data_IF_937109350790
#
_entry.id   IF_937109350790
#
_cell.length_a   1.000
_cell.length_b   1.000
_cell.length_c   1.000
_cell.angle_alpha   90.00
_cell.angle_beta   90.00
_cell.angle_gamma   90.00
#
_symmetry.space_group_name_H-M   'P 1'
#
loop_
_entity.id
_entity.type
_entity.pdbx_description
1 polymer ?
#
# COMPACT_ATOMS: atom_id res chain seq x y z
N UNK A 1 57.30 -9.90 2.52
CA UNK A 1 57.51 -11.13 1.35
C UNK A 1 57.57 -12.61 2.60
N UNK A 2 56.32 -13.16 2.15
CA UNK A 2 56.39 -14.02 3.49
C UNK A 2 55.28 -15.34 2.65
N UNK A 3 56.04 -16.23 2.11
CA UNK A 3 55.39 -17.66 1.55
C UNK A 3 54.59 -18.39 2.49
N UNK A 4 53.47 -18.60 2.30
CA UNK A 4 52.93 -19.80 2.81
C UNK A 4 52.66 -20.85 2.02
N UNK A 5 53.21 -22.29 1.70
CA UNK A 5 52.37 -22.87 1.22
C UNK A 5 51.80 -24.24 2.25
N UNK A 6 50.91 -24.74 1.91
CA UNK A 6 50.67 -25.76 2.18
C UNK A 6 49.32 -26.60 2.51
N UNK A 7 48.03 -26.96 1.91
CA UNK A 7 48.07 -28.30 1.52
C UNK A 7 47.00 -28.61 1.33
N UNK A 8 46.66 -29.34 0.14
CA UNK A 8 45.70 -30.62 0.37
C UNK A 8 45.69 -31.62 0.20
N UNK A 9 44.46 -32.35 1.10
CA UNK A 9 44.59 -33.71 1.50
C UNK A 9 43.06 -34.23 0.62
N UNK A 10 43.77 -34.89 -0.10
CA UNK A 10 42.53 -35.53 -0.88
C UNK A 10 42.57 -36.96 -0.01
N UNK A 11 41.29 -37.45 0.72
CA UNK A 11 41.14 -38.87 0.81
C UNK A 11 39.77 -39.51 0.23
N UNK A 12 40.76 -40.37 -0.44
CA UNK A 12 40.04 -41.56 -1.45
C UNK A 12 39.86 -42.49 -0.27
N UNK A 13 37.90 -42.78 0.33
CA UNK A 13 38.11 -44.17 0.21
C UNK A 13 36.44 -44.38 0.15
N UNK A 14 35.93 -45.16 -1.23
CA UNK A 14 35.23 -45.46 -1.42
C UNK A 14 35.26 -47.28 -0.93
N UNK A 15 33.81 -47.51 0.12
CA UNK A 15 33.44 -49.19 0.34
C UNK A 15 32.32 -49.59 -0.69
N UNK A 16 33.22 -50.25 -1.33
CA UNK A 16 32.54 -51.74 -2.45
C UNK A 16 31.84 -52.68 -1.45
N UNK A 17 30.33 -52.36 -1.44
CA UNK A 17 29.63 -52.79 -0.36
C UNK A 17 28.57 -53.78 -1.35
N UNK A 18 29.18 -55.36 -1.71
CA UNK A 18 28.27 -56.28 -2.36
C UNK A 18 27.41 -57.08 -1.20
N UNK A 19 26.32 -56.63 -1.45
CA UNK A 19 24.96 -56.81 -0.37
C UNK A 19 24.37 -58.44 -1.06
N UNK A 20 23.59 -59.28 -0.73
CA UNK A 20 23.29 -60.21 -1.17
C UNK A 20 21.95 -59.98 -1.94
N UNK A 21 21.77 -60.50 -2.77
CA UNK A 21 19.80 -60.63 -3.80
C UNK A 21 18.93 -61.17 -2.66
N UNK A 22 18.92 -60.13 -1.81
CA UNK A 22 17.10 -60.24 -1.47
C UNK A 22 16.06 -60.16 -1.96
N UNK A 23 15.19 -61.38 -2.49
CA UNK A 23 13.82 -61.39 -3.27
C UNK A 23 12.90 -60.42 -2.74
N UNK A 24 12.80 -59.26 -3.24
CA UNK A 24 11.83 -58.49 -2.94
C UNK A 24 10.29 -59.03 -3.07
N UNK A 25 9.64 -59.75 -1.67
CA UNK A 25 8.11 -59.85 -2.14
C UNK A 25 7.16 -58.86 -1.97
N UNK A 26 6.66 -58.86 -3.64
CA UNK A 26 6.16 -57.58 -3.83
C UNK A 26 4.52 -57.70 -2.96
N UNK A 27 4.83 -57.46 -1.73
CA UNK A 27 3.65 -56.54 -1.13
C UNK A 27 2.85 -55.59 -1.45
N UNK A 28 1.68 -55.52 -2.45
CA UNK A 28 0.60 -54.89 -2.95
C UNK A 28 0.37 -54.32 -2.00
N UNK A 29 1.01 -52.74 -2.00
CA UNK A 29 1.02 -51.78 -1.01
C UNK A 29 -0.65 -50.97 -1.29
N UNK A 30 -1.55 -51.91 -0.52
CA UNK A 30 -3.14 -51.07 -0.96
C UNK A 30 -3.09 -49.54 -0.01
N UNK A 31 -2.24 -49.24 0.57
CA UNK A 31 -2.24 -47.73 1.51
C UNK A 31 -3.21 -46.99 0.48
N UNK A 32 -4.02 -46.69 0.80
CA UNK A 32 -4.51 -45.41 -0.44
C UNK A 32 -4.12 -44.36 -0.67
N UNK A 33 -3.93 -44.27 -1.81
CA UNK A 33 -3.07 -42.91 -1.99
C UNK A 33 -3.70 -41.66 -1.70
N UNK A 34 -2.86 -40.71 -0.75
CA UNK A 34 -3.18 -39.80 -0.39
C UNK A 34 -3.92 -38.82 -1.57
N UNK A 35 -4.98 -38.40 -0.93
CA UNK A 35 -5.56 -37.33 -2.63
C UNK A 35 -4.25 -35.97 -2.56
N UNK A 36 -4.27 -36.48 -4.14
CA UNK A 36 -3.25 -35.26 -4.65
C UNK A 36 -3.82 -33.92 -4.66
N UNK A 37 -4.02 -33.49 -3.63
CA UNK A 37 -3.15 -31.59 -3.72
C UNK A 37 -2.92 -31.44 -4.28
N UNK A 38 -3.90 -31.08 -5.03
CA UNK A 38 -3.47 -29.43 -6.46
C UNK A 38 -3.31 -28.65 -5.78
N UNK A 39 -1.66 -28.01 -5.78
CA UNK A 39 -1.52 -26.95 -4.95
C UNK A 39 -2.46 -25.79 -6.14
N UNK A 40 -2.78 -24.83 -5.33
CA UNK A 40 -3.46 -23.88 -5.84
C UNK A 40 -2.70 -22.66 -6.41
N UNK A 41 -3.27 -22.31 -7.84
CA UNK A 41 -1.94 -21.66 -8.58
C UNK A 41 -1.52 -20.18 -8.02
N UNK A 42 -1.01 -19.91 -7.99
CA UNK A 42 0.12 -18.87 -6.98
C UNK A 42 -0.76 -17.26 -7.37
N UNK A 43 -1.19 -16.57 -6.54
CA UNK A 43 -2.50 -15.36 -7.25
C UNK A 43 -1.09 -14.77 -8.15
N UNK A 44 -1.88 -14.14 -9.48
CA UNK A 44 -1.27 -13.38 -10.26
C UNK A 44 -1.41 -11.83 -9.64
N UNK A 45 0.11 -11.17 -9.95
CA UNK A 45 -0.29 -10.12 -9.82
C UNK A 45 -0.64 -9.02 -11.07
N UNK A 46 -1.78 -7.70 -10.63
CA UNK A 46 -2.08 -7.50 -12.21
C UNK A 46 -1.94 -5.73 -11.46
N UNK A 47 -1.79 -5.10 -12.93
CA UNK A 47 -2.32 -3.65 -12.55
C UNK A 47 -3.70 -2.93 -12.94
N UNK A 48 -3.96 -2.42 -11.71
CA UNK A 48 -5.15 -1.91 -11.98
C UNK A 48 -5.18 -0.21 -12.35
N UNK A 49 -5.87 -0.04 -12.90
CA UNK A 49 -5.38 1.78 -13.35
C UNK A 49 -7.05 2.51 -12.90
N UNK A 50 -6.57 3.60 -12.14
CA UNK A 50 -7.51 4.59 -11.54
C UNK A 50 -7.26 5.46 -10.80
N UNK A 51 -7.75 6.29 -10.09
CA UNK A 51 -7.05 6.77 -9.09
C UNK A 51 -7.43 6.09 -7.40
N UNK A 52 -6.99 6.61 -6.45
CA UNK A 52 -6.03 6.19 -5.16
C UNK A 52 -7.43 4.98 -4.59
N UNK A 53 -8.83 5.86 -4.89
CA UNK A 53 -9.84 4.86 -4.86
C UNK A 53 -10.17 3.41 -4.81
N UNK A 54 -9.41 3.07 -6.54
CA UNK A 54 -9.30 1.37 -7.14
C UNK A 54 -8.72 0.66 -5.77
N UNK A 55 -7.76 1.23 -5.15
CA UNK A 55 -7.31 0.07 -3.92
C UNK A 55 -8.41 -0.81 -3.43
N UNK A 56 -9.79 -0.69 -3.44
CA UNK A 56 -10.78 -1.22 -2.64
C UNK A 56 -11.05 -2.41 -4.15
N UNK A 57 -10.63 -2.41 -5.17
CA UNK A 57 -10.44 -3.61 -5.80
C UNK A 57 -9.14 -4.63 -6.12
N UNK A 58 -8.16 -4.31 -4.95
CA UNK A 58 -7.10 -4.91 -4.56
C UNK A 58 -7.48 -6.39 -3.55
N UNK A 59 -6.86 -7.07 -3.90
CA UNK A 59 -6.96 -7.89 -2.28
C UNK A 59 -6.38 -7.54 -0.90
N UNK A 60 -6.87 -7.05 -0.10
CA UNK A 60 -5.90 -6.25 1.20
C UNK A 60 -4.46 -6.63 1.08
N UNK A 61 -4.37 -5.50 1.60
CA UNK A 61 -2.54 -5.52 1.73
C UNK A 61 -1.61 -6.53 0.71
N UNK A 62 -1.82 -6.65 -0.64
CA UNK A 62 -1.45 -7.22 -1.68
C UNK A 62 -0.59 -6.20 -2.90
N UNK A 63 -0.95 -4.79 -2.60
CA UNK A 63 -0.45 -3.67 -3.18
C UNK A 63 0.87 -3.44 -2.97
N UNK A 64 1.84 -3.66 -3.99
CA UNK A 64 3.10 -3.44 -3.60
C UNK A 64 3.35 -2.13 -3.12
N UNK A 65 4.55 -2.42 -2.41
CA UNK A 65 5.58 -0.99 -1.57
C UNK A 65 6.84 -0.62 -2.99
N UNK A 66 7.51 0.23 -2.34
CA UNK A 66 7.85 1.19 -3.65
C UNK A 66 9.30 0.13 -4.06
N UNK A 67 9.93 -0.47 -3.13
CA UNK A 67 10.74 -1.72 -3.08
C UNK A 67 10.24 -2.88 -3.82
N UNK A 68 9.08 -3.27 -3.75
CA UNK A 68 8.68 -4.61 -4.41
C UNK A 68 8.34 -4.12 -5.64
N UNK A 69 7.44 -2.77 -5.79
CA UNK A 69 7.84 -2.35 -7.14
C UNK A 69 8.68 -2.07 -8.24
N UNK A 70 9.71 -1.84 -7.68
CA UNK A 70 10.78 -1.73 -8.33
C UNK A 70 11.62 -3.03 -8.59
N UNK A 71 11.62 -4.01 -7.53
CA UNK A 71 12.01 -5.20 -8.42
C UNK A 71 11.08 -6.04 -9.28
N UNK A 72 9.75 -5.59 -9.68
CA UNK A 72 8.72 -5.81 -10.74
C UNK A 72 8.99 -5.15 -11.70
N UNK A 73 9.55 -4.52 -11.97
CA UNK A 73 9.89 -3.18 -13.09
C UNK A 73 11.38 -3.71 -13.38
N UNK A 74 12.34 -4.47 -12.46
CA UNK A 74 13.51 -5.19 -12.81
C UNK A 74 13.18 -6.00 -13.95
N UNK A 75 12.05 -6.81 -13.30
CA UNK A 75 12.35 -7.86 -14.01
C UNK A 75 10.92 -8.42 -15.19
N UNK A 76 10.17 -7.18 -15.18
CA UNK A 76 9.28 -7.16 -16.21
C UNK A 76 9.05 -5.58 -16.61
N UNK A 77 9.72 -5.19 -17.96
CA UNK A 77 9.91 -4.03 -18.36
C UNK A 77 8.97 -3.69 -18.68
N UNK A 78 7.75 -4.61 -19.34
CA UNK A 78 6.24 -3.77 -19.70
C UNK A 78 5.54 -2.87 -18.19
N UNK A 79 5.99 -3.04 -16.83
CA UNK A 79 5.50 -2.13 -15.86
C UNK A 79 6.86 -0.85 -15.72
N UNK A 80 7.63 -1.01 -16.82
CA UNK A 80 8.10 0.81 -16.99
C UNK A 80 7.43 1.81 -17.40
N UNK A 81 6.80 1.69 -17.89
CA UNK A 81 5.61 2.40 -18.98
C UNK A 81 4.61 3.25 -18.24
N UNK A 82 4.59 2.97 -16.87
CA UNK A 82 3.45 3.46 -16.18
C UNK A 82 4.10 3.77 -14.82
N UNK A 83 3.11 5.42 -14.13
CA UNK A 83 3.37 5.23 -12.81
C UNK A 83 2.25 4.81 -11.88
N UNK A 84 2.86 4.28 -10.68
CA UNK A 84 2.23 4.04 -9.79
C UNK A 84 2.50 4.13 -8.22
N UNK A 85 0.77 3.86 -7.60
CA UNK A 85 0.62 4.42 -6.29
C UNK A 85 1.26 3.18 -5.16
N UNK A 86 1.94 3.43 -4.34
CA UNK A 86 2.44 2.29 -3.52
C UNK A 86 2.00 2.41 -2.47
N UNK A 87 2.30 1.04 -1.71
CA UNK A 87 1.91 0.62 -0.65
C UNK A 87 2.50 1.24 0.88
N UNK A 88 3.64 1.85 0.55
CA UNK A 88 4.23 2.92 1.57
C UNK A 88 3.34 4.43 2.27
N UNK A 89 3.75 4.38 3.35
CA UNK A 89 3.33 5.66 4.14
C UNK A 89 3.75 6.76 4.80
N UNK A 90 3.98 7.61 4.05
CA UNK A 90 4.90 8.69 4.45
C UNK A 90 4.04 9.51 5.91
N UNK A 91 4.86 9.23 7.09
CA UNK A 91 4.06 10.01 8.01
C UNK A 91 4.87 11.15 8.75
N UNK A 92 4.76 12.75 8.65
CA UNK A 92 6.02 13.30 8.90
C UNK A 92 5.52 13.93 10.05
N UNK A 93 6.94 14.27 11.21
CA UNK A 93 6.31 14.26 12.74
C UNK A 93 7.36 15.27 13.06
N UNK A 94 7.54 16.10 14.36
CA UNK A 94 8.14 16.75 14.94
C UNK A 94 8.76 16.46 16.11
N UNK A 95 9.94 15.97 16.47
CA UNK A 95 10.73 14.88 17.82
C UNK A 95 11.51 16.08 18.11
N UNK A 96 11.61 15.99 19.77
CA UNK A 96 11.99 16.34 20.72
C UNK A 96 11.88 17.46 21.48
N UNK A 97 12.69 18.47 21.74
CA UNK A 97 12.08 19.41 23.01
C UNK A 97 11.38 20.61 22.05
N UNK A 98 10.47 21.36 22.82
CA UNK A 98 10.13 22.49 22.23
C UNK A 98 11.14 23.54 21.68
N UNK A 99 12.61 23.37 22.11
CA UNK A 99 13.64 24.12 21.80
C UNK A 99 14.25 23.65 20.60
N UNK A 100 14.26 22.56 20.17
CA UNK A 100 15.37 21.82 19.42
C UNK A 100 14.02 20.45 18.68
N UNK A 101 13.26 21.43 17.51
CA UNK A 101 12.59 20.08 16.93
C UNK A 101 12.94 20.09 15.59
N UNK A 102 13.04 18.89 15.59
CA UNK A 102 13.95 17.91 14.33
C UNK A 102 12.56 17.55 13.68
N UNK A 103 12.31 17.80 12.40
CA UNK A 103 11.72 17.11 11.35
C UNK A 103 11.93 15.80 10.86
N UNK A 104 11.00 14.78 10.69
CA UNK A 104 11.20 13.65 10.70
C UNK A 104 10.70 13.02 10.06
N UNK A 105 10.79 11.84 9.14
CA UNK A 105 10.11 11.41 8.33
C UNK A 105 9.99 9.68 8.68
N UNK A 106 8.84 9.17 9.19
CA UNK A 106 8.05 7.81 9.47
C UNK A 106 7.90 7.30 7.99
N UNK A 107 8.09 5.73 7.46
CA UNK A 107 8.21 5.40 6.51
C UNK A 107 7.90 4.08 6.50
N UNK A 108 6.49 3.81 6.62
CA UNK A 108 5.85 2.57 7.25
C UNK A 108 5.40 1.30 6.47
N UNK A 109 5.14 0.06 6.19
CA UNK A 109 4.76 -0.88 5.48
C UNK A 109 2.94 -0.50 5.27
N UNK A 110 2.68 -1.23 4.77
CA UNK A 110 1.11 -1.89 4.96
C UNK A 110 1.06 -3.06 4.62
N UNK A 111 1.12 -4.14 5.72
CA UNK A 111 0.86 -5.70 5.54
C UNK A 111 -0.40 -5.97 6.39
N UNK A 112 -0.36 -7.05 6.68
CA UNK A 112 -1.63 -8.18 7.30
C UNK A 112 -1.68 -7.85 8.35
N UNK A 113 -0.04 -8.14 9.07
CA UNK A 113 0.11 -8.04 10.56
C UNK A 113 0.68 -6.61 11.03
N UNK A 114 0.93 -5.57 9.87
CA UNK A 114 1.03 -4.17 10.55
C UNK A 114 0.40 -3.15 9.13
N UNK A 115 -0.82 -3.07 9.58
CA UNK A 115 -1.48 -2.13 8.27
C UNK A 115 -1.31 -1.19 8.57
N UNK A 116 -0.16 -0.25 8.72
CA UNK A 116 0.32 0.43 9.02
C UNK A 116 0.09 2.20 7.85
N UNK A 117 -0.07 1.85 6.40
CA UNK A 117 -1.09 2.73 6.15
C UNK A 117 -1.80 3.82 6.08
N UNK A 118 -2.45 4.56 7.06
CA UNK A 118 -3.46 5.23 7.55
C UNK A 118 -4.32 5.56 6.61
N UNK A 119 -3.38 6.53 5.13
CA UNK A 119 -4.19 7.10 4.16
C UNK A 119 -5.10 5.69 3.66
N UNK A 120 -4.59 4.58 3.59
CA UNK A 120 -5.26 3.15 2.44
C UNK A 120 -6.25 3.30 3.36
N UNK A 121 -6.15 2.65 4.88
CA UNK A 121 -7.06 2.26 6.02
C UNK A 121 -8.42 3.14 5.88
N UNK A 122 -7.98 4.72 5.78
CA UNK A 122 -8.60 6.09 5.70
C UNK A 122 -9.83 6.41 4.30
N UNK A 123 -9.51 5.87 3.82
CA UNK A 123 -9.25 6.14 1.79
C UNK A 123 -10.89 6.89 2.14
N UNK A 124 -12.07 6.13 2.13
CA UNK A 124 -13.35 6.49 2.12
C UNK A 124 -14.31 6.30 3.68
N UNK A 125 -13.61 6.61 4.58
CA UNK A 125 -13.97 6.85 5.96
C UNK A 125 -14.37 8.42 5.98
N UNK A 126 -16.07 7.76 6.62
CA UNK A 126 -16.89 9.07 6.44
C UNK A 126 -16.82 10.06 7.40
N UNK A 127 -15.31 9.91 8.47
CA UNK A 127 -15.57 11.02 9.33
C UNK A 127 -14.24 10.94 9.69
N UNK A 128 -12.84 10.63 8.68
CA UNK A 128 -11.45 11.20 8.57
C UNK A 128 -11.01 10.27 7.65
N UNK A 129 -11.70 11.20 6.30
CA UNK A 129 -11.11 10.10 5.06
C UNK A 129 -9.81 11.14 4.53
N UNK A 130 -9.06 10.17 4.56
CA UNK A 130 -7.56 10.26 3.91
C UNK A 130 -7.74 11.15 2.34
N UNK A 131 -8.55 10.35 1.66
CA UNK A 131 -8.93 10.32 0.58
C UNK A 131 -9.53 12.28 0.12
N UNK A 132 -10.26 12.79 0.65
CA UNK A 132 -10.77 14.36 0.72
C UNK A 132 -9.72 14.95 1.27
N UNK A 133 -9.13 14.40 2.58
CA UNK A 133 -7.81 15.27 2.68
C UNK A 133 -6.96 16.06 2.27
N UNK A 134 -6.32 14.89 1.63
CA UNK A 134 -5.52 15.19 0.60
C UNK A 134 -6.02 15.89 -0.46
N UNK A 135 -6.98 15.57 -0.99
CA UNK A 135 -7.06 16.50 -2.27
C UNK A 135 -7.83 17.93 -2.02
N UNK A 136 -7.77 17.79 -0.74
CA UNK A 136 -8.56 19.61 -0.54
C UNK A 136 -7.49 20.46 0.62
N UNK A 137 -6.72 19.49 1.22
CA UNK A 137 -5.57 20.21 1.95
C UNK A 137 -4.06 19.62 1.51
N UNK A 138 -4.20 19.06 0.87
CA UNK A 138 -2.66 18.24 0.45
C UNK A 138 -2.39 17.14 1.58
N UNK A 139 -2.66 17.24 3.12
CA UNK A 139 -2.28 16.63 4.24
C UNK A 139 -3.49 15.76 4.85
N UNK A 140 -2.76 14.49 5.19
CA UNK A 140 -3.70 13.80 5.39
C UNK A 140 -3.26 14.09 7.16
N UNK A 141 -4.34 14.40 8.26
CA UNK A 141 -4.12 14.41 9.43
C UNK A 141 -4.37 12.87 10.27
N UNK A 142 -3.92 12.17 10.55
CA UNK A 142 -4.41 11.04 11.49
C UNK A 142 -4.44 11.52 12.95
N UNK A 143 -5.35 10.78 13.83
CA UNK A 143 -5.13 10.88 15.41
C UNK A 143 -3.42 10.94 15.84
N UNK A 144 -3.30 11.05 16.98
CA UNK A 144 -1.93 11.07 17.51
C UNK A 144 -1.70 9.72 17.77
N UNK A 145 -2.81 9.28 18.68
CA UNK A 145 -3.04 7.93 18.79
C UNK A 145 -2.48 6.76 17.65
N UNK A 146 -2.79 6.62 16.36
CA UNK A 146 -2.60 6.25 15.23
C UNK A 146 -1.11 6.32 14.57
N UNK A 147 -0.98 7.89 14.52
CA UNK A 147 0.26 8.18 14.00
C UNK A 147 1.40 7.53 15.36
N UNK A 148 1.32 7.13 17.01
CA UNK A 148 1.97 6.84 17.49
C UNK A 148 2.30 5.15 17.18
N UNK A 149 0.99 4.52 17.38
CA UNK A 149 0.86 2.73 17.01
C UNK A 149 2.21 2.69 14.98
N UNK A 150 2.15 3.86 14.13
CA UNK A 150 2.45 3.72 13.38
C UNK A 150 4.30 3.68 13.59
N UNK A 151 4.21 4.86 14.55
CA UNK A 151 6.02 5.06 14.64
C UNK A 151 6.61 3.73 15.71
N UNK A 152 5.59 3.02 16.66
CA UNK A 152 6.34 2.12 17.16
C UNK A 152 5.98 0.58 16.35
N UNK A 153 5.99 1.06 15.32
CA UNK A 153 5.64 -0.27 14.78
C UNK A 153 7.18 -1.20 14.50
N UNK A 154 7.47 -2.72 13.99
CA UNK A 154 8.61 -3.07 13.44
C UNK A 154 9.12 -2.82 12.44
N UNK A 155 8.39 -2.20 11.53
CA UNK A 155 8.73 -2.47 9.99
C UNK A 155 8.95 -0.52 9.83
N UNK A 156 8.29 0.03 10.62
CA UNK A 156 8.26 1.64 10.23
C UNK A 156 9.97 2.05 10.27
N UNK A 157 10.31 2.95 9.25
CA UNK A 157 11.45 3.28 8.89
C UNK A 157 11.65 4.55 9.46
N UNK A 158 12.34 5.18 10.18
CA UNK A 158 12.82 6.38 10.79
C UNK A 158 13.77 7.45 10.19
N UNK A 159 13.33 7.95 9.85
CA UNK A 159 14.43 9.36 8.93
C UNK A 159 14.47 10.64 9.80
N UNK A 160 15.20 11.11 9.71
CA UNK A 160 15.75 12.10 9.81
C UNK A 160 16.13 13.59 9.18
N UNK A 161 15.37 13.96 8.35
CA UNK A 161 15.07 14.77 7.35
C UNK A 161 16.53 15.64 7.22
N UNK A 162 16.97 16.46 8.71
CA UNK A 162 17.88 17.35 8.59
C UNK A 162 19.35 16.87 8.50
N UNK A 163 19.83 15.58 8.02
CA UNK A 163 20.09 14.29 8.28
C UNK A 163 20.82 14.03 6.34
N UNK A 164 19.62 14.35 6.01
CA UNK A 164 19.70 14.31 4.66
C UNK A 164 20.28 15.22 3.90
N UNK A 165 20.66 15.20 2.31
CA UNK A 165 21.48 16.24 1.79
C UNK A 165 20.29 16.86 0.84
N UNK A 166 19.28 17.85 1.25
CA UNK A 166 18.42 17.71 0.39
C UNK A 166 18.93 18.80 -0.53
N UNK A 167 18.21 19.07 -1.60
CA UNK A 167 17.92 19.72 -3.06
C UNK A 167 16.59 20.18 -2.78
N UNK A 168 16.36 21.65 -2.82
CA UNK A 168 14.98 22.29 -2.76
C UNK A 168 14.74 21.99 -4.06
N UNK A 169 13.63 21.65 -4.51
CA UNK A 169 12.66 21.80 -5.02
C UNK A 169 11.26 22.93 -5.87
N UNK A 170 10.72 23.03 -4.53
CA UNK A 170 9.82 24.13 -4.61
C UNK A 170 9.82 24.73 -2.77
N UNK A 171 8.75 24.87 -2.63
CA UNK A 171 8.35 25.60 -0.73
C UNK A 171 7.48 24.47 -0.34
N UNK A 172 7.50 23.21 -0.45
CA UNK A 172 6.53 22.08 -0.22
C UNK A 172 7.61 20.82 0.29
N UNK A 173 8.38 20.99 -1.69
CA UNK A 173 8.67 19.52 -1.32
C UNK A 173 10.73 19.48 -1.52
N UNK A 174 11.11 18.69 -1.24
CA UNK A 174 12.65 18.78 -1.48
C UNK A 174 12.89 17.13 -1.85
N UNK A 175 14.38 17.30 -2.41
CA UNK A 175 14.93 15.70 -3.43
C UNK A 175 16.37 15.21 -2.68
N UNK A 176 16.53 14.43 -2.17
CA UNK A 176 18.00 13.64 -2.57
C UNK A 176 18.13 13.30 -4.07
N UNK A 177 19.54 13.81 -4.63
CA UNK A 177 19.51 13.12 -5.73
C UNK A 177 20.20 11.44 -5.66
N UNK A 178 20.26 10.32 -6.09
CA UNK A 178 20.61 9.00 -6.17
C UNK A 178 21.86 8.91 -7.79
N UNK A 179 22.78 8.83 -7.57
CA UNK A 179 23.64 8.71 -9.00
C UNK A 179 23.70 7.38 -8.90
N UNK A 180 23.08 6.89 -10.00
CA UNK A 180 22.99 5.36 -10.49
C UNK A 180 24.50 4.42 -10.60
N UNK A 181 25.69 5.34 -10.56
CA UNK A 181 26.95 4.97 -10.84
C UNK A 181 27.84 5.05 -9.42
N UNK A 182 27.55 6.34 -8.82
CA UNK A 182 28.39 6.56 -7.60
C UNK A 182 27.54 6.67 -6.46
N UNK A 183 26.04 5.55 -6.30
CA UNK A 183 25.42 6.04 -5.06
C UNK A 183 26.42 5.46 -3.66
N UNK A 184 27.44 4.70 -3.74
CA UNK A 184 28.47 4.93 -2.37
C UNK A 184 28.90 6.26 -1.56
N UNK A 185 28.55 7.03 -2.57
CA UNK A 185 28.38 8.58 -2.03
C UNK A 185 27.35 8.78 -0.94
N UNK A 186 26.28 8.06 -0.91
CA UNK A 186 25.10 8.84 -0.23
C UNK A 186 26.05 8.45 1.27
N UNK A 187 25.32 9.60 2.33
CA UNK A 187 25.56 9.26 4.01
C UNK A 187 24.56 8.38 4.46
N UNK A 188 24.83 7.69 5.47
CA UNK A 188 23.67 6.43 6.03
C UNK A 188 22.27 6.68 5.73
N UNK A 189 22.05 8.49 6.14
CA UNK A 189 20.51 8.42 6.52
C UNK A 189 19.84 7.98 4.72
N UNK A 190 20.58 8.71 4.00
CA UNK A 190 20.54 9.08 2.82
C UNK A 190 20.10 6.92 2.06
N UNK A 191 21.21 6.67 2.06
CA UNK A 191 21.18 5.72 2.19
C UNK A 191 20.01 4.78 2.66
N UNK A 192 19.32 4.84 3.91
CA UNK A 192 18.44 3.98 4.31
C UNK A 192 17.06 4.25 3.54
N UNK A 193 16.83 5.85 3.27
CA UNK A 193 16.00 6.42 2.44
C UNK A 193 16.13 5.57 1.04
N UNK A 194 17.26 5.53 0.21
CA UNK A 194 17.31 5.00 -0.77
C UNK A 194 16.43 3.60 -1.18
N UNK A 195 17.18 2.86 -0.52
CA UNK A 195 17.19 1.31 0.31
C UNK A 195 15.68 1.02 0.68
N UNK A 196 14.81 1.78 0.92
CA UNK A 196 13.52 2.01 1.18
C UNK A 196 12.96 1.96 -0.01
N UNK A 197 13.06 2.51 -1.13
CA UNK A 197 12.57 2.76 -2.42
C UNK A 197 13.20 1.79 -4.05
N UNK A 198 14.04 1.32 -3.60
CA UNK A 198 14.81 0.88 -4.78
C UNK A 198 15.07 -0.67 -4.08
N UNK A 199 14.94 -1.44 -3.19
CA UNK A 199 15.24 -2.40 -2.42
C UNK A 199 17.02 -2.27 -1.59
N UNK A 200 17.13 -3.43 -0.69
CA UNK A 200 18.36 -3.34 0.04
C UNK A 200 19.46 -4.33 -0.54
N UNK A 201 20.13 -4.09 -0.12
CA UNK A 201 21.95 -4.32 -0.44
C UNK A 201 21.66 -4.66 -1.76
N UNK A 202 22.24 -6.41 -2.71
CA UNK A 202 22.31 -6.24 -3.71
C UNK A 202 20.56 -6.17 -4.56
N UNK A 203 19.59 -6.24 -4.06
CA UNK A 203 18.45 -5.36 -4.40
C UNK A 203 18.44 -4.00 -4.81
N UNK A 204 18.93 -3.29 -3.70
CA UNK A 204 19.73 -1.49 -4.19
C UNK A 204 20.71 -1.90 -5.54
N UNK A 205 21.82 -2.18 -5.59
CA UNK A 205 22.70 -2.74 -6.85
C UNK A 205 22.01 -3.02 -7.82
N UNK A 206 20.98 -4.23 -8.27
CA UNK A 206 20.59 -4.57 -9.51
C UNK A 206 20.09 -3.34 -10.15
N UNK A 207 18.84 -2.54 -9.08
CA UNK A 207 18.02 -2.17 -9.02
C UNK A 207 18.68 -0.49 -9.94
N UNK A 208 20.15 0.32 -9.08
CA UNK A 208 21.12 1.04 -9.63
C UNK A 208 21.35 0.65 -11.05
N UNK A 209 22.09 -0.75 -11.12
CA UNK A 209 22.29 -1.40 -12.47
C UNK A 209 21.20 -1.11 -13.72
N UNK A 210 19.82 -1.21 -13.42
CA UNK A 210 18.91 -1.74 -14.40
C UNK A 210 18.45 -0.18 -14.64
N UNK A 211 17.94 0.77 -13.70
CA UNK A 211 18.32 2.23 -14.01
C UNK A 211 19.06 2.64 -14.97
N UNK A 212 20.34 2.99 -14.99
CA UNK A 212 21.72 3.11 -15.24
C UNK A 212 21.83 2.16 -16.94
N UNK A 213 21.28 0.93 -16.99
CA UNK A 213 20.90 0.58 -18.85
C UNK A 213 20.31 1.00 -19.42
N UNK A 214 19.42 1.72 -18.50
CA UNK A 214 17.91 2.11 -19.01
C UNK A 214 18.52 3.87 -19.65
N UNK A 215 19.73 3.79 -19.25
CA UNK A 215 20.14 5.93 -19.58
C UNK A 215 19.98 6.44 -19.04
N UNK A 216 19.60 6.31 -17.65
CA UNK A 216 18.96 7.22 -16.26
C UNK A 216 20.67 6.87 -15.43
N UNK A 217 21.08 8.50 -15.30
CA UNK A 217 21.95 8.53 -14.42
C UNK A 217 21.83 9.34 -13.26
N UNK A 218 20.84 9.57 -13.21
CA UNK A 218 20.17 9.94 -11.75
C UNK A 218 18.60 9.73 -11.48
N UNK A 219 18.78 9.02 -10.40
CA UNK A 219 17.30 9.18 -9.76
C UNK A 219 16.95 9.98 -8.62
N UNK A 220 15.47 10.57 -7.87
CA UNK A 220 15.15 11.21 -7.40
C UNK A 220 14.02 10.50 -6.32
N UNK A 221 14.64 11.18 -4.96
CA UNK A 221 13.41 10.33 -3.64
C UNK A 221 13.01 12.06 -3.07
N UNK A 222 11.92 12.24 -3.48
CA UNK A 222 11.16 13.44 -3.16
C UNK A 222 10.51 13.32 -1.44
N UNK A 223 10.32 14.41 -0.71
CA UNK A 223 10.39 14.02 0.40
C UNK A 223 9.71 15.91 1.31
N UNK A 224 8.49 16.36 1.64
CA UNK A 224 8.34 16.98 2.41
C UNK A 224 9.96 17.85 2.87
N UNK A 225 9.89 19.26 2.31
CA UNK A 225 10.86 20.04 2.66
C UNK A 225 11.34 20.12 4.42
N UNK A 226 12.27 20.26 5.22
CA UNK A 226 11.98 20.23 6.52
C UNK A 226 11.79 21.18 7.28
N UNK A 227 11.43 22.51 6.71
CA UNK A 227 10.76 23.82 6.59
C UNK A 227 9.45 23.41 6.99
N UNK A 228 8.85 22.82 5.59
CA UNK A 228 7.32 22.74 5.56
C UNK A 228 6.75 22.26 6.41
N UNK A 229 7.64 20.98 7.03
CA UNK A 229 7.32 19.45 8.45
C UNK A 229 7.35 20.81 9.02
N UNK A 230 8.49 21.54 9.27
CA UNK A 230 8.36 22.62 11.16
C UNK A 230 6.61 23.32 11.37
N UNK A 231 6.42 23.79 10.06
CA UNK A 231 4.99 24.78 9.83
C UNK A 231 3.83 23.94 10.22
N UNK A 232 4.00 22.34 9.09
CA UNK A 232 2.76 22.10 8.89
C UNK A 232 2.44 21.05 9.74
N UNK A 233 3.27 20.13 10.73
CA UNK A 233 3.93 18.91 11.52
C UNK A 233 3.74 19.46 12.57
N UNK A 234 2.79 20.57 13.43
CA UNK A 234 2.37 21.00 14.39
C UNK A 234 1.60 19.36 15.26
N UNK A 235 0.93 18.73 14.54
CA UNK A 235 0.35 17.45 14.44
C UNK A 235 0.69 16.85 13.45
N UNK A 236 0.97 15.39 14.08
CA UNK A 236 1.32 14.35 12.34
C UNK A 236 0.57 14.55 11.13
N UNK A 237 1.14 14.69 9.97
CA UNK A 237 0.92 14.78 8.75
C UNK A 237 1.50 13.35 7.52
N UNK A 238 0.62 12.74 7.25
CA UNK A 238 0.38 11.44 6.53
C UNK A 238 0.27 12.30 4.95
N UNK A 239 1.28 11.56 3.89
CA UNK A 239 1.47 11.86 2.54
C UNK A 239 1.02 10.48 2.02
N UNK A 240 0.48 10.20 0.65
CA UNK A 240 0.42 9.29 -0.55
C UNK A 240 1.52 8.91 -0.99
N UNK A 241 2.49 7.67 -0.93
CA UNK A 241 3.38 7.25 -1.35
C UNK A 241 3.20 7.15 -2.85
N UNK A 242 4.08 7.55 -3.53
CA UNK A 242 4.39 7.18 -5.36
C UNK A 242 5.16 6.93 -6.22
N UNK A 243 5.48 6.27 -7.02
CA UNK A 243 6.34 6.54 -7.92
C UNK A 243 6.15 6.33 -9.39
N UNK A 244 7.24 7.16 -10.06
CA UNK A 244 7.28 7.48 -11.15
C UNK A 244 7.18 7.29 -12.40
N UNK A 245 6.87 7.03 -13.51
CA UNK A 245 7.20 6.72 -14.85
C UNK A 245 9.02 6.00 -14.93
N UNK A 246 9.12 5.15 -15.04
CA UNK A 246 10.65 4.47 -14.73
C UNK A 246 11.14 5.40 -15.87
N UNK A 247 10.89 5.47 -17.22
CA UNK A 247 11.78 6.40 -17.89
C UNK A 247 11.80 7.64 -17.76
N UNK A 248 10.85 8.26 -16.63
CA UNK A 248 10.93 9.67 -16.43
C UNK A 248 11.67 9.77 -14.88
N UNK A 249 12.87 8.75 -14.95
CA UNK A 249 14.18 8.87 -13.93
C UNK A 249 13.49 7.96 -12.88
N UNK A 250 12.43 7.60 -12.97
CA UNK A 250 11.86 6.34 -12.04
C UNK A 250 11.58 6.87 -10.39
N UNK A 251 11.52 8.16 -10.25
CA UNK A 251 11.44 9.28 -9.16
C UNK A 251 10.50 8.55 -8.05
N UNK A 252 10.79 8.70 -6.89
CA UNK A 252 10.25 8.26 -5.90
C UNK A 252 9.28 9.66 -5.16
N UNK A 253 8.19 9.48 -4.66
CA UNK A 253 8.07 10.77 -3.83
C UNK A 253 6.90 10.39 -2.69
N UNK A 254 6.60 10.87 -1.80
CA UNK A 254 5.45 11.27 -0.89
C UNK A 254 4.71 12.42 -1.26
N UNK A 255 3.77 12.16 -1.82
CA UNK A 255 2.97 13.16 -2.27
C UNK A 255 1.36 13.06 -2.00
N UNK A 256 1.03 15.09 -2.04
CA UNK A 256 -0.61 14.93 -1.33
C UNK A 256 -1.37 14.98 -2.76
N UNK A 257 -1.26 15.88 -3.80
CA UNK A 257 -1.52 16.32 -4.89
C UNK A 257 -1.96 15.54 -5.92
N UNK A 258 -1.18 14.28 -6.21
CA UNK A 258 -1.48 13.06 -7.15
C UNK A 258 -2.47 12.44 -6.77
N UNK A 259 -3.29 12.15 -5.82
CA UNK A 259 -3.99 11.08 -5.42
C UNK A 259 -5.09 10.76 -6.47
N UNK A 260 -5.84 11.49 -6.55
CA UNK A 260 -7.17 11.83 -7.75
C UNK A 260 -6.29 11.62 -8.88
N UNK A 261 -5.18 11.61 -9.44
CA UNK A 261 -4.93 11.12 -10.69
C UNK A 261 -5.20 9.42 -11.31
N UNK A 262 -5.30 9.01 -12.37
CA UNK A 262 -5.77 8.16 -13.11
C UNK A 262 -4.31 7.26 -12.54
N UNK A 263 -3.41 6.71 -12.50
CA UNK A 263 -2.60 5.57 -12.59
C UNK A 263 -2.47 4.32 -12.07
N UNK A 264 -1.08 3.54 -11.79
CA UNK A 264 -1.50 2.09 -11.86
C UNK A 264 -1.09 1.95 -10.20
N UNK A 265 -1.88 0.63 -9.84
CA UNK A 265 -1.76 0.25 -8.22
C UNK A 265 -1.14 -1.48 -8.48
N UNK A 266 -0.15 -1.62 -8.13
CA UNK A 266 0.32 -3.38 -8.77
C UNK A 266 -0.15 -3.92 -7.61
N UNK A 267 -1.00 -5.01 -7.86
CA UNK A 267 -1.41 -5.75 -6.64
C UNK A 267 -2.14 -6.72 -6.96
N UNK A 268 -2.76 -7.90 -6.10
CA UNK A 268 -3.51 -9.10 -6.40
C UNK A 268 -5.32 -8.75 -6.57
N UNK A 269 -5.96 -8.75 -7.63
CA UNK A 269 -7.09 -8.32 -8.05
C UNK A 269 -8.11 -8.92 -7.26
N UNK A 270 -8.76 -8.43 -6.32
CA UNK A 270 -10.22 -8.92 -5.45
C UNK A 270 -11.32 -9.51 -6.35
N UNK A 271 -11.00 -10.93 -5.97
CA UNK A 271 -12.16 -11.56 -7.13
C UNK A 271 -13.24 -11.83 -6.34
N UNK A 272 -14.34 -10.45 -6.87
CA UNK A 272 -15.58 -10.44 -6.32
C UNK A 272 -16.09 -11.53 -6.65
N UNK A 273 -17.14 -12.20 -5.38
CA UNK A 273 -17.61 -13.24 -5.33
C UNK A 273 -18.61 -13.20 -6.73
N UNK A 274 -18.07 -14.27 -7.75
CA UNK A 274 -19.34 -13.68 -8.63
C UNK A 274 -20.57 -14.26 -8.50
N UNK A 275 -21.24 -12.55 -8.48
CA UNK A 275 -22.41 -11.91 -7.44
C UNK A 275 -24.11 -13.81 -6.94
N UNK A 276 -24.09 -13.81 -6.50
CA UNK A 276 -24.88 -14.53 -5.97
C UNK A 276 -26.09 -14.50 -6.83
N UNK A 277 -26.06 -15.28 -8.23
CA UNK A 277 -27.24 -14.85 -9.09
C UNK A 277 -28.64 -14.33 -8.62
N UNK A 278 -28.85 -13.47 -8.27
CA UNK A 278 -30.11 -13.29 -8.07
C UNK A 278 -30.86 -13.78 -8.72
N UNK A 279 -31.74 -15.30 -8.01
CA UNK A 279 -32.90 -15.96 -9.03
C UNK A 279 -33.27 -14.39 -9.85
N UNK A 280 -33.11 -14.64 -11.12
CA UNK A 280 -34.18 -14.08 -12.40
C UNK A 280 -35.23 -14.37 -11.76
N UNK A 281 -36.46 -13.38 -11.08
CA UNK A 281 -37.80 -13.46 -10.98
C UNK A 281 -38.17 -13.71 -12.52
N UNK A 282 -38.55 -14.79 -12.70
CA UNK A 282 -38.87 -15.21 -13.66
C UNK A 282 -40.25 -14.39 -13.60
N UNK A 283 -40.56 -13.38 -14.09
CA UNK A 283 -41.64 -12.78 -14.75
C UNK A 283 -42.70 -13.40 -15.71
N UNK A 284 -43.36 -14.21 -14.88
CA UNK A 284 -44.66 -15.03 -15.00
C UNK A 284 -45.34 -13.39 -15.13
N UNK A 285 -46.14 -12.99 -16.07
CA UNK A 285 -47.32 -12.46 -16.57
C UNK A 285 -48.49 -12.98 -15.82
N UNK A 286 -48.52 -12.37 -14.66
CA UNK A 286 -50.15 -12.38 -14.01
C UNK A 286 -50.46 -11.25 -13.73
N UNK A 287 -51.66 -11.15 -15.14
CA UNK A 287 -52.74 -10.18 -14.59
C UNK A 287 -53.66 -10.64 -13.91
N UNK A 288 -53.32 -9.85 -13.23
CA UNK A 288 -55.20 -9.37 -11.93
C UNK A 288 -54.99 -8.61 -10.95
N UNK A 289 -56.24 -7.44 -11.15
CA UNK A 289 -56.24 -6.65 -10.26
C UNK A 289 -56.56 -6.76 -8.75
N UNK A 290 -56.00 -6.06 -7.90
CA UNK A 290 -56.86 -5.99 -6.14
C UNK A 290 -55.30 -5.59 -5.10
N UNK A 291 -55.24 -4.47 -4.87
CA UNK A 291 -54.39 -4.09 -3.89
C UNK A 291 -54.94 -4.37 -2.32
N UNK A 292 -54.13 -5.04 -1.82
CA UNK A 292 -53.49 -3.67 -0.63
C UNK A 292 -52.23 -2.89 -0.38
N UNK A 293 -51.93 -2.02 0.36
CA UNK A 293 -50.90 -1.37 0.54
C UNK A 293 -49.77 -2.49 1.52
N UNK A 294 -48.75 -2.53 0.99
CA UNK A 294 -47.66 -3.11 1.57
C UNK A 294 -46.73 -2.04 2.21
N UNK A 295 -46.44 -1.74 3.47
CA UNK A 295 -45.27 -1.19 4.32
C UNK A 295 -44.20 -1.08 3.44
N UNK A 296 -43.84 -0.49 2.48
CA UNK A 296 -42.26 -1.09 2.13
C UNK A 296 -40.91 -0.79 3.06
N UNK A 297 -40.67 -2.07 3.33
CA UNK A 297 -39.29 -1.01 3.77
C UNK A 297 -38.21 -1.14 2.69
N UNK A 298 -37.39 0.17 3.00
CA UNK A 298 -36.67 0.99 1.50
C UNK A 298 -35.41 0.06 1.28
N UNK A 299 -35.26 -0.49 0.17
CA UNK A 299 -34.16 -1.12 -0.07
C UNK A 299 -33.09 -0.62 0.42
N UNK A 300 -31.72 -1.51 0.42
CA UNK A 300 -30.47 -0.81 0.85
C UNK A 300 -30.08 0.70 0.30
N UNK A 301 -30.20 0.45 -1.04
CA UNK A 301 -29.58 1.90 -1.86
C UNK A 301 -30.22 2.96 -1.68
N UNK A 302 -31.62 2.68 -1.29
CA UNK A 302 -32.24 4.13 -0.99
C UNK A 302 -32.40 4.74 0.65
N UNK A 303 -31.69 3.69 1.57
CA UNK A 303 -31.74 4.38 2.52
C UNK A 303 -30.74 4.92 2.73
N UNK A 304 -29.55 4.76 1.86
CA UNK A 304 -28.54 5.26 2.14
C UNK A 304 -28.59 6.97 1.31
N UNK A 305 -29.38 6.88 0.30
CA UNK A 305 -29.52 8.30 -0.33
C UNK A 305 -30.32 9.38 0.18
N UNK A 306 -31.20 8.40 1.10
CA UNK A 306 -32.13 9.16 2.15
C UNK A 306 -31.46 9.65 3.16
N UNK A 307 -30.46 8.99 3.81
CA UNK A 307 -29.58 9.18 5.03
C UNK A 307 -28.67 10.55 4.82
N UNK A 308 -27.72 10.38 3.36
CA UNK A 308 -27.09 11.58 2.65
C UNK A 308 -28.13 13.01 3.07
N UNK A 309 -29.02 12.54 1.99
CA UNK A 309 -29.78 13.77 1.75
C UNK A 309 -30.39 14.37 3.04
N UNK A 310 -30.96 13.83 3.88
CA UNK A 310 -31.61 14.11 5.41
C UNK A 310 -30.05 15.14 6.17
N UNK A 311 -28.74 13.91 5.80
CA UNK A 311 -27.58 14.85 6.69
C UNK A 311 -27.22 15.94 6.02
N UNK A 312 -27.58 16.37 4.52
CA UNK A 312 -26.97 17.19 4.20
C UNK A 312 -27.43 18.50 4.71
N UNK A 313 -29.08 18.50 4.54
CA UNK A 313 -30.27 19.23 4.86
C UNK A 313 -30.06 19.79 6.18
N UNK A 314 -29.78 18.52 7.72
CA UNK A 314 -29.40 19.06 8.66
C UNK A 314 -27.91 19.74 8.82
N UNK A 315 -27.27 19.41 8.26
CA UNK A 315 -25.83 20.90 8.09
C UNK A 315 -26.20 21.86 7.21
N UNK A 316 -27.12 22.46 6.46
CA UNK A 316 -27.12 23.23 5.78
C UNK A 316 -28.12 24.52 6.69
N UNK A 317 -28.88 23.49 7.37
CA UNK A 317 -30.05 24.15 7.99
C UNK A 317 -30.55 23.49 9.38
N UNK A 318 -29.23 23.85 10.54
CA UNK A 318 -28.90 23.27 11.57
C UNK A 318 -30.44 24.02 13.06
N UNK A 319 -31.22 25.00 12.63
CA UNK A 319 -32.09 25.41 13.40
C UNK A 319 -33.35 24.64 12.86
N UNK A 320 -33.58 23.62 11.75
CA UNK A 320 -34.57 23.33 11.30
C UNK A 320 -35.04 21.48 12.64
N UNK A 321 -33.57 21.38 12.99
CA UNK A 321 -33.48 20.27 13.77
C UNK A 321 -34.14 20.27 15.32
N UNK A 322 -36.10 19.67 14.77
CA UNK A 322 -36.71 19.66 16.08
C UNK A 322 -36.19 17.93 16.60
N UNK A 323 -36.75 17.67 17.65
CA UNK A 323 -36.84 16.64 18.52
C UNK A 323 -37.30 15.18 17.83
N UNK A 324 -38.55 15.78 16.64
CA UNK A 324 -39.13 14.75 15.96
C UNK A 324 -38.40 14.32 14.92
N UNK A 325 -37.74 14.93 14.05
CA UNK A 325 -36.30 15.06 12.93
C UNK A 325 -35.03 14.77 13.64
N UNK A 326 -35.19 14.83 14.42
CA UNK A 326 -33.35 14.43 15.42
C UNK A 326 -33.61 12.38 15.28
N UNK A 327 -35.24 12.08 15.90
CA UNK A 327 -35.50 11.27 15.99
C UNK A 327 -35.43 9.82 14.95
N UNK A 328 -36.12 10.54 13.65
CA UNK A 328 -36.05 9.76 12.09
C UNK A 328 -34.95 10.01 11.66
N UNK A 329 -33.53 10.82 11.86
CA UNK A 329 -32.61 11.36 11.45
C UNK A 329 -31.82 9.75 12.10
N UNK A 330 -31.77 9.48 13.51
CA UNK A 330 -31.57 8.41 14.21
C UNK A 330 -31.64 6.98 13.95
N UNK A 331 -33.01 6.74 13.33
CA UNK A 331 -33.41 5.84 12.91
C UNK A 331 -32.65 4.94 11.20
N UNK A 332 -32.57 6.51 10.63
CA UNK A 332 -32.11 6.14 9.66
C UNK A 332 -30.33 5.65 9.32
N UNK A 333 -29.78 6.55 10.34
CA UNK A 333 -28.81 6.30 11.05
C UNK A 333 -28.18 4.79 11.45
N UNK A 334 -29.17 4.94 12.23
CA UNK A 334 -29.21 2.99 13.01
C UNK A 334 -29.58 1.76 11.47
N UNK A 335 -30.25 2.44 10.98
CA UNK A 335 -30.72 1.22 10.23
C UNK A 335 -29.74 1.10 8.85
N UNK A 336 -29.18 2.12 8.67
CA UNK A 336 -27.62 2.29 7.89
C UNK A 336 -26.56 1.55 8.55
N UNK A 337 -25.84 2.01 9.69
CA UNK A 337 -24.88 1.16 10.93
C UNK A 337 -25.31 -0.39 11.01
N UNK A 338 -26.66 -0.83 10.96
CA UNK A 338 -26.88 -1.76 11.33
C UNK A 338 -26.70 -2.99 10.70
N UNK A 339 -25.70 -3.06 9.45
CA UNK A 339 -25.41 -3.61 8.06
C UNK A 339 -23.82 -3.82 8.02
#
# INVERSE_FOLDING_TARGET
MSRIRGGIVVSDTDPVFDGPDTAVADLLDDTPKSPVVVALPSPKLETIVGNLRVYSQLEPYTMLHADELMAQQVLNPALREQAYYVADFALYTLEGTNRKKTPTLWLARHTAQEPNNLILNHLDDAINSSFEQLTQTRNYRPSLHEAQKVMQASSTLKIDLTQLRLEKDDHEFSHIEISTTNYDKLNSEQRKLAERFYGQGTDFDRAMATLKGAGINTTQVFVLNPTYVQKEAVNPIGRAAWRSLFLNGANSSASGYVIGISDGLLGVRRRLPASVAFPQESHEQSDSSGAPQNLGVPSAPSARLDYETAFQMVNQHPDLLDKTKALELLKLATAYLSK
#
